data_IF_446935205726
#
_entry.id   IF_446935205726
#
_cell.length_a   1.000
_cell.length_b   1.000
_cell.length_c   1.000
_cell.angle_alpha   90.00
_cell.angle_beta   90.00
_cell.angle_gamma   90.00
#
_symmetry.space_group_name_H-M   'P 1'
#
loop_
_entity.id
_entity.type
_entity.pdbx_description
1 polymer ?
#
# COMPACT_ATOMS: atom_id res chain seq x y z
N UNK A 1 21.93 -55.92 10.56
CA UNK A 1 19.85 -56.76 9.94
C UNK A 1 18.76 -56.05 9.85
N UNK A 2 18.29 -55.45 8.90
CA UNK A 2 18.17 -55.59 7.05
C UNK A 2 18.68 -54.61 6.34
N UNK A 3 19.24 -54.86 5.07
CA UNK A 3 19.77 -54.46 4.24
C UNK A 3 18.68 -53.75 3.32
N UNK A 4 18.56 -52.83 2.31
CA UNK A 4 18.12 -52.74 0.62
C UNK A 4 17.25 -51.52 0.95
N UNK A 5 17.24 -50.85 0.28
CA UNK A 5 18.17 -50.41 -1.60
C UNK A 5 18.30 -48.81 -1.65
N UNK A 6 19.57 -48.41 -2.53
CA UNK A 6 19.72 -47.44 -3.41
C UNK A 6 18.53 -46.99 -4.13
N UNK A 7 17.84 -45.69 -4.39
CA UNK A 7 17.44 -45.27 -5.88
C UNK A 7 18.52 -43.40 -5.79
N UNK A 8 19.45 -43.70 -6.15
CA UNK A 8 19.74 -42.32 -7.02
C UNK A 8 19.68 -42.51 -8.53
N UNK A 9 18.24 -42.23 -9.00
CA UNK A 9 18.06 -41.28 -10.06
C UNK A 9 17.60 -40.28 -10.43
N UNK A 10 18.35 -39.09 -10.84
CA UNK A 10 17.98 -38.10 -11.73
C UNK A 10 16.74 -37.46 -11.99
N UNK A 11 16.79 -36.29 -10.91
CA UNK A 11 15.19 -35.24 -11.89
C UNK A 11 16.14 -34.08 -11.87
N UNK A 12 17.20 -33.87 -12.93
CA UNK A 12 17.57 -32.48 -13.45
C UNK A 12 16.54 -31.98 -14.92
N UNK A 13 15.53 -31.59 -14.54
CA UNK A 13 14.72 -31.07 -15.02
C UNK A 13 14.06 -29.46 -14.75
N UNK A 14 14.62 -28.42 -15.95
CA UNK A 14 14.15 -27.26 -15.83
C UNK A 14 13.41 -26.69 -15.32
N UNK A 15 13.79 -26.25 -13.75
CA UNK A 15 13.20 -24.77 -13.08
C UNK A 15 13.88 -23.43 -13.11
N UNK A 16 14.66 -23.38 -14.59
CA UNK A 16 15.27 -22.11 -15.11
C UNK A 16 14.06 -20.93 -15.57
N UNK A 17 13.05 -21.56 -15.98
CA UNK A 17 11.65 -20.95 -16.84
C UNK A 17 10.34 -19.80 -15.61
N UNK A 18 10.97 -20.60 -14.85
CA UNK A 18 9.65 -20.40 -13.72
C UNK A 18 10.32 -19.36 -12.51
N UNK A 19 11.67 -19.98 -12.14
CA UNK A 19 12.56 -19.12 -11.58
C UNK A 19 12.92 -17.72 -12.19
N UNK A 20 13.48 -17.65 -13.20
CA UNK A 20 13.23 -16.38 -14.14
C UNK A 20 12.30 -15.48 -14.69
N UNK A 21 10.78 -16.16 -14.84
CA UNK A 21 9.71 -15.28 -14.18
C UNK A 21 9.27 -14.76 -13.39
N UNK A 22 9.41 -15.43 -12.41
CA UNK A 22 9.38 -14.61 -11.14
C UNK A 22 10.01 -13.77 -10.44
N UNK A 23 11.48 -14.01 -10.83
CA UNK A 23 12.44 -12.96 -10.21
C UNK A 23 12.16 -11.66 -11.50
N UNK A 24 12.00 -12.05 -12.45
CA UNK A 24 11.52 -10.67 -13.66
C UNK A 24 10.06 -10.01 -12.83
N UNK A 25 9.02 -10.68 -12.96
CA UNK A 25 7.74 -9.99 -11.83
C UNK A 25 8.36 -9.61 -10.82
N UNK A 26 9.32 -9.63 -9.55
CA UNK A 26 9.29 -9.17 -8.42
C UNK A 26 10.10 -7.87 -8.95
N UNK A 27 11.10 -8.28 -9.40
CA UNK A 27 12.08 -6.74 -10.58
C UNK A 27 10.97 -5.84 -10.76
N UNK A 28 10.15 -6.25 -11.66
CA UNK A 28 9.18 -5.02 -11.94
C UNK A 28 8.37 -4.53 -11.22
N UNK A 29 7.74 -5.46 -10.02
CA UNK A 29 7.07 -5.02 -8.80
C UNK A 29 7.99 -3.80 -7.92
N UNK A 30 9.38 -3.78 -8.15
CA UNK A 30 10.53 -2.92 -7.29
C UNK A 30 10.68 -1.52 -8.50
N UNK A 31 10.49 -1.68 -9.54
CA UNK A 31 10.93 -0.47 -10.13
C UNK A 31 9.38 -0.03 -10.13
N UNK A 32 7.93 -0.87 -10.29
CA UNK A 32 7.06 0.42 -9.45
C UNK A 32 6.75 0.89 -8.38
N UNK A 33 6.97 0.24 -7.52
CA UNK A 33 6.91 0.77 -6.07
C UNK A 33 7.73 1.76 -5.66
N UNK A 34 9.33 1.57 -6.32
CA UNK A 34 10.15 2.77 -6.17
C UNK A 34 9.87 4.34 -7.35
N UNK A 35 8.88 3.93 -8.38
CA UNK A 35 8.08 5.01 -8.66
C UNK A 35 7.07 5.59 -7.94
N UNK A 36 5.86 4.82 -7.25
CA UNK A 36 5.22 5.17 -6.53
C UNK A 36 5.62 6.12 -5.14
N UNK A 37 7.13 5.67 -4.69
CA UNK A 37 7.90 6.16 -3.81
C UNK A 37 8.10 7.90 -3.94
N UNK A 38 8.70 8.23 -5.46
CA UNK A 38 9.26 8.92 -5.93
C UNK A 38 7.71 9.98 -6.27
N UNK A 39 7.10 9.46 -6.76
CA UNK A 39 4.87 10.57 -6.78
C UNK A 39 5.22 10.46 -5.38
N UNK A 40 5.06 10.08 -4.32
CA UNK A 40 4.89 10.48 -2.99
C UNK A 40 5.75 11.29 -2.68
N UNK A 41 7.00 11.45 -2.82
CA UNK A 41 7.79 12.55 -1.87
C UNK A 41 7.75 14.01 -3.05
N UNK A 42 7.32 13.67 -4.22
CA UNK A 42 7.06 14.83 -5.06
C UNK A 42 5.62 15.22 -5.26
N UNK A 43 4.27 15.74 -4.12
CA UNK A 43 3.57 15.51 -3.81
C UNK A 43 2.94 16.76 -4.63
N UNK A 44 3.33 17.70 -5.83
CA UNK A 44 2.70 18.15 -6.75
C UNK A 44 2.77 17.64 -8.01
N UNK A 45 2.96 16.21 -8.13
CA UNK A 45 3.02 15.30 -9.61
C UNK A 45 1.55 14.57 -9.08
N UNK A 46 1.02 14.44 -10.63
CA UNK A 46 0.17 13.23 -10.57
C UNK A 46 0.19 11.90 -11.30
N UNK A 47 0.45 11.07 -10.95
CA UNK A 47 0.57 9.98 -11.38
C UNK A 47 0.45 9.56 -13.09
N UNK A 48 -0.95 10.10 -13.02
CA UNK A 48 -1.58 10.24 -14.34
C UNK A 48 -1.23 11.06 -15.55
N UNK A 49 -0.17 12.68 -14.97
CA UNK A 49 0.20 13.54 -15.68
C UNK A 49 1.17 13.65 -16.08
N UNK A 50 2.27 13.09 -14.58
CA UNK A 50 4.05 13.46 -14.73
C UNK A 50 4.80 12.43 -15.31
N UNK A 51 5.23 12.87 -16.15
CA UNK A 51 6.27 12.16 -16.80
C UNK A 51 7.54 12.26 -15.77
N UNK A 52 7.85 10.75 -15.00
CA UNK A 52 8.99 10.05 -13.93
C UNK A 52 10.23 11.72 -14.80
N UNK A 53 10.93 12.54 -13.58
CA UNK A 53 12.07 12.87 -14.14
C UNK A 53 13.44 11.99 -13.63
N UNK A 54 14.53 11.89 -14.36
CA UNK A 54 15.35 11.22 -14.03
C UNK A 54 16.37 12.14 -13.22
N UNK A 55 16.54 13.56 -13.54
CA UNK A 55 17.62 14.69 -12.77
C UNK A 55 16.88 14.92 -11.87
N UNK A 56 15.82 14.70 -11.24
CA UNK A 56 15.10 14.93 -10.41
C UNK A 56 14.97 13.85 -9.53
N UNK A 57 14.68 12.91 -9.69
CA UNK A 57 14.66 11.89 -8.99
C UNK A 57 16.70 11.43 -8.65
N UNK A 58 17.61 11.70 -9.46
CA UNK A 58 18.55 12.06 -8.84
C UNK A 58 19.24 12.49 -7.50
N UNK A 59 18.46 14.07 -7.82
CA UNK A 59 18.81 15.24 -6.95
C UNK A 59 18.08 14.69 -5.63
N UNK A 60 17.51 14.02 -5.40
CA UNK A 60 16.55 13.36 -4.30
C UNK A 60 17.19 12.74 -3.31
N UNK A 61 18.78 11.77 -4.18
CA UNK A 61 19.57 11.50 -3.66
C UNK A 61 20.95 12.30 -3.44
N UNK A 62 21.13 13.54 -3.44
CA UNK A 62 22.29 14.58 -3.79
C UNK A 62 23.18 14.52 -2.48
N UNK A 63 22.21 15.07 -1.28
CA UNK A 63 22.33 14.92 0.40
C UNK A 63 23.37 13.59 0.49
N UNK A 64 22.71 12.53 0.24
CA UNK A 64 23.27 10.72 0.53
C UNK A 64 25.13 11.49 0.46
N UNK A 65 24.62 11.35 -1.63
CA UNK A 65 26.20 11.41 -1.70
C UNK A 65 27.31 12.62 -1.76
N UNK A 66 26.71 13.45 -1.15
CA UNK A 66 27.62 14.55 -0.62
C UNK A 66 28.04 14.35 0.40
N UNK A 67 27.70 13.54 1.27
CA UNK A 67 28.29 13.19 2.84
C UNK A 67 28.92 12.21 3.04
N UNK A 68 28.53 10.77 1.72
CA UNK A 68 29.10 9.60 1.67
C UNK A 68 29.68 9.37 -0.54
N UNK A 69 30.86 9.27 -0.50
CA UNK A 69 30.95 8.96 -1.84
C UNK A 69 30.47 7.82 -2.41
N UNK A 70 31.00 6.94 -1.29
CA UNK A 70 29.85 5.40 -1.61
C UNK A 70 29.32 5.42 -0.31
N UNK A 71 28.27 4.77 -0.69
CA UNK A 71 26.88 4.51 0.45
C UNK A 71 26.77 2.75 0.34
N UNK A 72 26.68 1.89 1.76
CA UNK A 72 26.18 0.98 1.69
C UNK A 72 25.17 0.72 1.88
N UNK A 73 23.91 -0.35 2.17
CA UNK A 73 22.68 -0.78 2.17
C UNK A 73 22.04 -0.13 3.32
N UNK A 74 23.00 0.22 4.34
CA UNK A 74 22.53 0.60 5.98
C UNK A 74 22.56 2.16 5.58
N UNK A 75 23.46 2.62 5.31
CA UNK A 75 23.10 4.14 5.01
C UNK A 75 22.37 4.42 4.26
N UNK A 76 22.17 3.86 3.00
CA UNK A 76 20.66 4.10 1.96
C UNK A 76 19.62 3.61 2.82
N UNK A 77 19.61 2.16 3.26
CA UNK A 77 18.06 2.18 4.03
C UNK A 77 17.47 3.52 5.16
N UNK A 78 18.75 3.92 6.01
CA UNK A 78 18.69 4.92 6.73
C UNK A 78 17.72 6.42 6.59
N UNK A 79 18.86 6.98 5.42
CA UNK A 79 18.46 7.59 4.68
C UNK A 79 17.07 8.08 3.89
N UNK A 80 16.36 6.63 3.22
CA UNK A 80 15.33 6.81 2.94
C UNK A 80 14.26 6.28 3.99
N UNK A 81 15.04 5.69 5.03
CA UNK A 81 13.42 5.64 6.32
C UNK A 81 13.80 7.28 6.93
N UNK A 82 14.68 8.14 6.76
CA UNK A 82 14.58 9.47 7.39
C UNK A 82 13.60 10.75 6.34
N UNK A 83 13.66 10.27 4.81
CA UNK A 83 12.90 10.55 4.23
C UNK A 83 11.31 10.48 4.38
N UNK A 84 11.05 9.20 4.71
CA UNK A 84 9.96 8.52 4.48
C UNK A 84 9.21 9.23 6.23
N UNK A 85 10.25 9.43 7.26
CA UNK A 85 9.20 9.86 8.52
C UNK A 85 9.15 11.38 7.99
N UNK A 86 9.56 12.27 7.52
CA UNK A 86 9.22 13.61 6.76
C UNK A 86 7.87 13.23 6.20
N UNK A 87 8.06 12.71 5.17
CA UNK A 87 6.71 12.29 4.76
C UNK A 87 5.04 11.81 5.31
N UNK A 88 5.51 10.81 6.19
CA UNK A 88 4.41 10.30 7.00
C UNK A 88 4.14 11.29 8.29
N UNK A 89 4.71 12.24 8.42
CA UNK A 89 4.01 13.10 9.53
C UNK A 89 3.27 14.44 8.28
N UNK A 90 3.93 14.69 7.28
CA UNK A 90 3.17 15.67 6.86
C UNK A 90 1.34 15.04 6.28
N UNK A 91 1.83 13.34 5.27
CA UNK A 91 0.92 12.64 5.63
C UNK A 91 -0.61 12.40 6.94
N UNK A 92 0.20 12.34 8.19
CA UNK A 92 -0.56 12.30 9.62
C UNK A 92 -1.33 13.61 9.58
N UNK A 93 -0.75 14.35 9.20
CA UNK A 93 -1.72 15.86 9.45
C UNK A 93 -2.80 16.49 8.21
N UNK A 94 -2.47 15.82 7.37
CA UNK A 94 -3.36 16.16 5.83
C UNK A 94 -4.20 14.98 6.17
N UNK A 95 -4.17 13.63 7.25
CA UNK A 95 -5.32 12.87 7.68
C UNK A 95 -6.33 12.85 8.72
N UNK A 96 -5.19 13.37 9.78
CA UNK A 96 -6.09 14.94 10.83
C UNK A 96 -7.24 15.44 10.29
N UNK A 97 -7.05 16.04 9.54
CA UNK A 97 -7.85 17.19 8.99
C UNK A 97 -8.92 16.57 7.71
N UNK A 98 -8.95 15.31 7.53
CA UNK A 98 -9.37 14.82 6.63
C UNK A 98 -9.96 13.65 7.38
N UNK A 99 -9.60 13.67 8.47
CA UNK A 99 -10.91 13.16 9.62
C UNK A 99 -11.79 13.60 9.98
N UNK A 100 -11.39 15.06 10.66
CA UNK A 100 -12.77 15.84 11.16
C UNK A 100 -13.32 15.90 9.61
N UNK A 101 -13.27 16.37 8.52
CA UNK A 101 -14.18 16.16 7.10
C UNK A 101 -14.78 15.21 6.93
N UNK A 102 -14.18 14.32 7.31
CA UNK A 102 -15.20 12.83 7.20
C UNK A 102 -16.71 12.60 8.03
N UNK A 103 -15.52 12.75 9.54
CA UNK A 103 -16.71 12.90 10.39
C UNK A 103 -18.18 13.61 10.39
N UNK A 104 -17.76 15.16 10.06
CA UNK A 104 -18.67 16.22 9.23
C UNK A 104 -19.39 15.48 8.34
N UNK A 105 -19.32 14.64 7.27
CA UNK A 105 -19.89 14.24 6.79
C UNK A 105 -20.86 13.02 6.79
N UNK A 106 -20.21 12.34 8.01
CA UNK A 106 -21.16 10.73 8.44
C UNK A 106 -22.24 10.91 9.34
N UNK A 107 -21.74 12.44 10.32
CA UNK A 107 -23.04 12.70 10.95
C UNK A 107 -23.64 13.98 10.24
N UNK A 108 -24.72 13.35 9.67
CA UNK A 108 -25.80 13.85 8.71
C UNK A 108 -26.50 14.42 9.48
N UNK A 109 -27.24 14.59 10.74
CA UNK A 109 -28.04 15.42 11.52
C UNK A 109 -27.54 16.58 12.32
N UNK A 110 -26.54 16.64 11.90
CA UNK A 110 -25.09 17.62 12.56
C UNK A 110 -25.24 17.96 14.07
N UNK A 111 -25.80 16.77 14.66
CA UNK A 111 -25.47 17.31 16.14
C UNK A 111 -24.27 17.04 16.98
N UNK A 112 -23.18 16.27 17.00
CA UNK A 112 -21.85 16.18 16.73
C UNK A 112 -21.58 14.43 17.28
N UNK A 113 -23.18 13.51 17.39
CA UNK A 113 -23.27 12.47 17.49
C UNK A 113 -22.61 11.22 16.64
N UNK A 114 -22.20 10.71 16.40
CA UNK A 114 -22.39 9.79 15.24
C UNK A 114 -23.30 8.61 15.49
N UNK A 115 -24.31 8.27 15.00
CA UNK A 115 -25.14 7.18 15.43
C UNK A 115 -24.62 5.45 14.62
N UNK A 116 -24.99 4.77 15.17
CA UNK A 116 -24.81 3.34 14.51
C UNK A 116 -25.34 3.31 12.82
N UNK A 117 -26.61 3.87 12.55
CA UNK A 117 -26.97 4.26 11.45
C UNK A 117 -26.75 5.13 10.15
N UNK A 118 -26.20 5.87 11.07
CA UNK A 118 -25.38 7.27 10.21
C UNK A 118 -24.01 6.55 9.95
N UNK A 119 -23.53 6.10 10.57
CA UNK A 119 -22.07 5.27 10.61
C UNK A 119 -22.22 3.99 9.24
N UNK A 120 -23.24 3.32 9.19
CA UNK A 120 -24.09 2.25 8.34
C UNK A 120 -24.24 2.67 7.02
N UNK A 121 -24.86 3.86 7.08
CA UNK A 121 -25.53 4.46 5.64
C UNK A 121 -24.21 4.25 4.81
N UNK A 122 -22.99 5.15 4.97
CA UNK A 122 -21.73 4.96 4.64
C UNK A 122 -21.11 3.72 4.04
N UNK A 123 -21.37 3.08 4.52
CA UNK A 123 -20.89 1.81 4.59
C UNK A 123 -22.19 1.12 3.05
N UNK A 124 -23.13 1.02 3.27
CA UNK A 124 -23.81 0.72 2.02
C UNK A 124 -23.92 1.35 0.81
N UNK A 125 -23.53 2.42 0.91
CA UNK A 125 -23.13 3.38 -0.61
C UNK A 125 -21.63 2.98 -0.95
N UNK A 126 -20.80 2.41 0.06
CA UNK A 126 -19.20 1.72 -0.23
C UNK A 126 -19.78 0.64 -1.07
N UNK A 127 -20.35 -0.11 -0.60
CA UNK A 127 -20.82 -1.93 -0.85
C UNK A 127 -21.02 -1.40 -2.15
N UNK A 128 -22.31 -1.01 -2.33
CA UNK A 128 -23.06 -0.75 -3.78
C UNK A 128 -22.29 -0.28 -4.67
N UNK A 129 -21.28 0.65 -4.61
CA UNK A 129 -19.93 1.23 -5.37
C UNK A 129 -19.34 -0.35 -5.82
N UNK A 130 -19.18 -0.94 -5.15
CA UNK A 130 -18.73 -2.44 -5.75
C UNK A 130 -19.52 -3.38 -6.43
N UNK A 131 -20.40 -3.51 -6.30
CA UNK A 131 -21.32 -4.14 -6.12
C UNK A 131 -22.12 -4.01 -8.04
N UNK A 132 -21.64 -4.57 -8.41
CA UNK A 132 -22.00 -4.08 -10.14
C UNK A 132 -22.94 -4.77 -10.81
N UNK A 133 -23.32 -5.80 -10.49
CA UNK A 133 -24.45 -6.58 -10.91
C UNK A 133 -25.64 -6.21 -10.06
N UNK A 134 -25.43 -5.80 -8.62
CA UNK A 134 -26.78 -5.22 -7.90
C UNK A 134 -27.18 -6.31 -6.75
N UNK A 135 -26.67 -7.47 -7.03
CA UNK A 135 -27.60 -8.75 -6.20
C UNK A 135 -27.20 -8.78 -4.83
N UNK A 136 -26.54 -8.09 -4.05
CA UNK A 136 -26.27 -7.96 -2.74
C UNK A 136 -25.45 -8.93 -1.79
N UNK A 137 -24.17 -9.07 -3.31
CA UNK A 137 -23.37 -10.34 -2.81
C UNK A 137 -21.98 -9.50 -3.60
N UNK A 138 -20.78 -9.41 -3.16
CA UNK A 138 -19.77 -9.20 -3.73
C UNK A 138 -18.76 -10.48 -4.16
N UNK A 139 -18.70 -10.85 -5.55
CA UNK A 139 -18.40 -12.13 -5.69
C UNK A 139 -17.28 -11.60 -7.39
N UNK A 140 -17.10 -12.81 -7.94
CA UNK A 140 -16.20 -13.16 -9.19
C UNK A 140 -16.78 -12.16 -10.34
N UNK A 141 -18.01 -11.96 -10.45
CA UNK A 141 -18.68 -11.28 -11.21
C UNK A 141 -18.94 -10.08 -11.17
N UNK A 142 -18.78 -9.41 -9.90
CA UNK A 142 -18.11 -8.15 -9.86
C UNK A 142 -16.96 -7.39 -10.04
N UNK A 143 -15.76 -8.72 -9.83
CA UNK A 143 -14.52 -8.41 -10.54
C UNK A 143 -14.28 -8.49 -12.01
N UNK A 144 -15.15 -9.17 -12.87
CA UNK A 144 -15.71 -9.13 -13.85
C UNK A 144 -15.75 -7.97 -14.65
N UNK A 145 -17.38 -7.47 -14.31
CA UNK A 145 -17.77 -6.35 -14.40
C UNK A 145 -17.01 -4.93 -13.90
N UNK A 146 -16.24 -5.45 -13.12
CA UNK A 146 -15.46 -3.79 -12.81
C UNK A 146 -14.34 -3.47 -13.63
N UNK A 147 -13.68 -4.74 -14.69
CA UNK A 147 -12.60 -4.49 -15.58
C UNK A 147 -11.39 -4.39 -14.52
N UNK A 148 -10.76 -4.48 -15.23
CA UNK A 148 -9.02 -4.15 -14.46
C UNK A 148 -8.91 -3.12 -14.12
N UNK A 149 -9.37 -2.31 -13.71
CA UNK A 149 -8.79 -1.39 -12.48
C UNK A 149 -8.62 -1.14 -11.40
N UNK A 150 -7.04 -1.25 -11.82
CA UNK A 150 -5.83 -1.30 -10.76
C UNK A 150 -5.58 -0.05 -9.40
N UNK A 151 -6.25 1.06 -10.18
CA UNK A 151 -5.65 2.12 -8.86
C UNK A 151 -6.44 2.08 -7.76
N UNK A 152 -5.26 2.60 -6.85
CA UNK A 152 -5.42 2.30 -5.32
C UNK A 152 -6.02 4.11 -5.49
N UNK A 153 -6.82 4.11 -4.25
CA UNK A 153 -7.00 5.30 -3.19
C UNK A 153 -6.21 6.36 -3.57
N UNK A 154 -5.36 6.22 -3.53
CA UNK A 154 -3.87 7.43 -3.19
C UNK A 154 -3.17 7.67 -5.14
N UNK A 155 -4.00 6.99 -6.22
CA UNK A 155 -3.79 7.40 -7.65
C UNK A 155 -2.76 6.50 -8.24
N UNK A 156 -2.27 5.88 -7.35
CA UNK A 156 -0.88 4.90 -7.46
C UNK A 156 -1.83 3.43 -8.29
N UNK A 157 -0.73 2.77 -9.32
CA UNK A 157 -1.67 1.53 -9.73
C UNK A 157 -0.85 0.75 -8.88
N UNK A 158 -0.19 0.73 -7.62
CA UNK A 158 0.15 -0.15 -6.78
C UNK A 158 0.12 0.48 -5.38
N UNK A 159 -0.34 -0.07 -4.39
CA UNK A 159 -0.81 0.05 -2.51
C UNK A 159 0.59 0.51 -1.87
N UNK A 160 0.98 1.40 -1.58
CA UNK A 160 2.22 0.99 -0.88
C UNK A 160 1.96 0.59 0.15
N UNK A 161 2.88 0.07 1.26
CA UNK A 161 2.68 -0.29 2.41
C UNK A 161 2.09 0.55 3.68
N UNK A 162 2.47 2.14 3.43
CA UNK A 162 1.80 3.29 4.11
C UNK A 162 0.78 3.99 3.69
N UNK A 163 0.02 3.28 3.16
CA UNK A 163 -1.42 3.55 2.70
C UNK A 163 -2.32 2.94 3.36
N UNK A 164 -3.56 3.86 3.85
CA UNK A 164 -4.23 3.32 4.93
C UNK A 164 -5.13 1.60 4.13
N UNK A 165 -5.27 0.73 5.25
CA UNK A 165 -5.91 0.22 4.52
C UNK A 165 -7.47 -0.53 4.62
N UNK A 166 -7.63 0.40 3.27
CA UNK A 166 -9.21 0.04 2.25
C UNK A 166 -9.20 -0.75 1.40
N UNK A 167 -10.23 -1.30 1.10
CA UNK A 167 -10.16 -1.78 -0.40
C UNK A 167 -10.27 -1.09 -1.54
N UNK A 168 -9.73 -0.90 -2.78
CA UNK A 168 -9.50 -0.49 -3.64
C UNK A 168 -10.65 -1.08 -4.99
N UNK A 169 -10.75 -2.35 -4.48
CA UNK A 169 -11.41 -3.43 -5.67
C UNK A 169 -11.80 -4.07 -4.62
N UNK A 170 -12.57 -4.71 -5.63
CA UNK A 170 -13.92 -6.10 -4.92
C UNK A 170 -13.08 -7.43 -4.78
N UNK A 171 -11.94 -7.93 -5.63
CA UNK A 171 -10.89 -8.78 -4.78
C UNK A 171 -10.11 -8.19 -2.95
N UNK A 172 -9.70 -6.85 -3.02
CA UNK A 172 -8.87 -6.74 -1.70
C UNK A 172 -10.15 -6.19 -0.76
N UNK A 173 -11.53 -6.28 -1.45
CA UNK A 173 -12.82 -6.27 -0.38
C UNK A 173 -13.43 -7.49 0.40
N UNK A 174 -12.86 -8.54 -0.78
CA UNK A 174 -13.28 -9.92 -0.61
C UNK A 174 -11.97 -10.32 0.47
N UNK A 175 -10.90 -9.96 0.37
CA UNK A 175 -9.79 -10.30 0.97
C UNK A 175 -9.80 -9.63 2.47
N UNK A 176 -10.65 -8.27 2.51
CA UNK A 176 -10.76 -7.78 3.86
C UNK A 176 -11.84 -8.90 4.82
N UNK A 177 -12.80 -8.84 4.28
CA UNK A 177 -14.28 -8.73 4.50
C UNK A 177 -15.14 -10.19 4.78
N UNK A 178 -14.47 -10.84 3.77
CA UNK A 178 -14.69 -12.32 3.15
C UNK A 178 -14.70 -13.25 4.14
N UNK A 179 -13.76 -13.21 5.30
CA UNK A 179 -13.87 -13.84 6.09
C UNK A 179 -13.05 -15.82 6.05
N UNK A 180 -12.35 -15.63 5.04
CA UNK A 180 -11.66 -17.06 4.07
C UNK A 180 -12.65 -17.43 2.42
N UNK A 181 -14.21 -16.47 2.63
CA UNK A 181 -14.71 -17.24 1.35
C UNK A 181 -13.88 -15.86 0.90
N UNK A 182 -14.57 -16.32 -0.77
CA UNK A 182 -14.47 -15.70 -2.00
C UNK A 182 -15.43 -14.55 -2.63
N UNK A 183 -16.49 -14.41 -1.59
CA UNK A 183 -17.38 -13.58 -2.10
C UNK A 183 -17.70 -12.80 -0.53
N UNK A 184 -18.12 -11.57 -0.77
CA UNK A 184 -18.39 -10.92 0.52
C UNK A 184 -20.49 -10.64 0.58
N UNK A 185 -20.74 -10.55 1.53
CA UNK A 185 -22.31 -10.50 1.75
C UNK A 185 -22.18 -9.07 2.51
N UNK A 186 -23.38 -8.32 2.15
CA UNK A 186 -23.30 -7.11 2.74
C UNK A 186 -23.57 -6.85 4.50
N UNK A 187 -24.20 -7.76 5.27
CA UNK A 187 -23.75 -8.38 6.31
C UNK A 187 -22.33 -8.62 7.22
N UNK A 188 -21.63 -9.41 6.20
CA UNK A 188 -20.28 -9.40 6.29
C UNK A 188 -19.42 -8.65 6.70
N UNK A 189 -19.78 -7.02 5.74
CA UNK A 189 -18.94 -6.15 5.62
C UNK A 189 -19.37 -5.34 6.78
N UNK A 190 -20.89 -5.14 7.01
CA UNK A 190 -21.64 -4.33 8.34
C UNK A 190 -20.86 -5.07 9.40
N UNK A 191 -20.62 -6.58 9.57
CA UNK A 191 -20.36 -6.64 10.95
C UNK A 191 -18.93 -6.55 11.09
N UNK A 192 -17.83 -6.11 10.52
CA UNK A 192 -16.77 -5.57 10.19
C UNK A 192 -16.85 -3.84 11.00
N UNK A 193 -17.96 -3.47 9.64
CA UNK A 193 -17.98 -2.15 10.42
C UNK A 193 -18.63 -1.50 11.99
N UNK A 194 -19.80 -2.89 12.30
CA UNK A 194 -20.45 -2.71 14.21
C UNK A 194 -19.17 -2.56 14.75
N UNK A 195 -18.03 -3.92 14.12
CA UNK A 195 -16.86 -3.78 15.45
C UNK A 195 -15.87 -2.44 15.38
N UNK A 196 -15.80 -2.16 14.59
CA UNK A 196 -15.34 -0.65 14.13
C UNK A 196 -16.00 0.08 15.12
N UNK A 197 -17.17 0.54 14.73
CA UNK A 197 -18.06 1.40 15.92
C UNK A 197 -17.48 1.19 17.28
N UNK A 198 -18.07 -0.09 17.62
CA UNK A 198 -17.68 -0.50 19.31
C UNK A 198 -16.97 0.23 19.80
N UNK A 199 -16.04 -0.05 19.11
CA UNK A 199 -14.28 0.02 19.11
C UNK A 199 -14.24 1.80 19.33
N UNK A 200 -14.80 2.30 18.60
CA UNK A 200 -14.42 3.90 18.44
C UNK A 200 -15.35 4.54 19.54
N UNK A 201 -16.41 3.86 19.75
CA UNK A 201 -17.48 4.14 21.13
C UNK A 201 -16.63 3.89 22.24
N UNK A 202 -15.62 4.69 22.81
CA UNK A 202 -14.70 4.05 23.73
C UNK A 202 -15.75 4.35 25.29
N UNK A 203 -16.44 4.90 25.17
CA UNK A 203 -17.47 5.34 26.43
C UNK A 203 -18.79 4.37 26.85
N UNK A 204 -18.66 4.00 25.41
CA UNK A 204 -19.80 2.70 25.34
C UNK A 204 -21.49 3.40 26.06
N UNK A 205 -21.14 4.80 25.30
CA UNK A 205 -22.76 5.52 25.48
C UNK A 205 -23.20 5.14 23.88
N UNK A 206 -23.45 4.28 23.23
CA UNK A 206 -23.65 4.37 21.89
C UNK A 206 -24.17 5.24 20.66
N UNK A 207 -23.17 6.54 20.92
CA UNK A 207 -22.90 7.52 19.82
C UNK A 207 -21.12 7.64 20.00
N UNK A 208 -20.71 8.22 18.61
CA UNK A 208 -19.86 8.12 18.87
C UNK A 208 -19.56 9.95 18.15
N UNK A 209 -18.76 10.02 19.15
CA UNK A 209 -18.14 11.83 19.36
C UNK A 209 -17.18 12.19 18.30
N UNK A 210 -16.95 13.06 17.24
CA UNK A 210 -15.77 13.75 16.53
C UNK A 210 -14.42 12.98 17.42
N UNK A 211 -14.36 13.22 18.42
CA UNK A 211 -13.19 13.07 19.54
C UNK A 211 -12.62 11.84 19.19
N UNK A 212 -13.63 10.80 20.01
CA UNK A 212 -13.45 9.41 19.72
C UNK A 212 -13.49 8.91 18.38
N UNK A 213 -14.01 9.51 16.86
CA UNK A 213 -13.64 9.42 15.42
C UNK A 213 -12.08 9.67 15.39
N UNK A 214 -11.75 10.24 15.58
CA UNK A 214 -10.46 11.47 15.34
C UNK A 214 -9.05 10.96 16.08
N UNK A 215 -9.63 10.15 17.01
CA UNK A 215 -8.50 9.29 17.82
C UNK A 215 -8.47 7.94 17.28
N UNK A 216 -9.57 7.40 16.93
CA UNK A 216 -9.51 5.89 16.31
C UNK A 216 -8.62 5.70 15.08
N UNK A 217 -9.26 6.77 14.53
CA UNK A 217 -8.88 6.86 12.81
C UNK A 217 -7.07 7.32 13.07
N UNK A 218 -6.79 8.45 14.34
CA UNK A 218 -5.00 8.81 14.22
C UNK A 218 -4.89 7.61 14.23
N UNK A 219 -4.93 6.59 15.54
CA UNK A 219 -4.15 5.74 16.11
C UNK A 219 -4.55 4.79 15.29
N UNK A 220 -5.08 4.42 14.44
CA UNK A 220 -5.11 3.52 13.05
C UNK A 220 -4.25 3.94 12.22
N UNK A 221 -3.99 4.95 11.45
CA UNK A 221 -3.06 6.04 10.86
C UNK A 221 -1.64 4.97 11.31
N UNK A 222 -1.43 5.63 12.89
CA UNK A 222 0.03 5.98 13.28
C UNK A 222 0.48 4.26 13.13
N UNK A 223 -0.45 2.95 14.09
CA UNK A 223 -0.63 1.97 13.44
C UNK A 223 -0.06 1.36 12.01
N UNK A 224 -0.27 1.65 11.41
CA UNK A 224 -0.75 1.40 10.12
C UNK A 224 0.92 2.28 9.26
N UNK A 225 1.31 3.56 9.93
CA UNK A 225 2.58 3.84 9.24
C UNK A 225 3.34 3.41 9.92
N UNK A 226 3.26 3.03 11.28
CA UNK A 226 4.52 1.92 11.82
C UNK A 226 4.81 0.72 11.39
N UNK A 227 4.09 0.17 11.00
CA UNK A 227 3.83 -1.62 10.33
C UNK A 227 4.33 -1.07 9.11
N UNK A 228 4.17 0.03 8.15
CA UNK A 228 4.36 0.73 6.82
C UNK A 228 5.63 0.61 6.62
N UNK A 229 6.77 1.42 7.64
CA UNK A 229 8.00 1.51 7.88
C UNK A 229 8.85 0.43 8.27
N UNK A 230 8.63 -0.34 8.49
CA UNK A 230 8.97 -1.52 8.73
C UNK A 230 9.32 -2.67 7.02
N UNK A 231 8.10 -2.68 6.67
CA UNK A 231 8.16 -2.79 5.25
C UNK A 231 8.53 -2.12 3.96
N UNK A 232 8.60 -0.68 4.47
CA UNK A 232 9.10 -0.44 3.78
C UNK A 232 11.17 -0.09 3.48
N UNK A 233 11.32 -0.73 4.56
CA UNK A 233 13.36 -0.97 5.18
C UNK A 233 13.33 -1.96 4.41
N UNK A 234 12.84 -3.04 4.68
CA UNK A 234 12.80 -4.10 3.50
C UNK A 234 12.93 -3.96 1.95
N UNK A 235 11.59 -2.90 1.39
CA UNK A 235 11.64 -2.52 -0.05
C UNK A 235 12.98 -1.89 -0.54
N UNK A 236 13.39 -0.58 0.72
CA UNK A 236 14.86 0.04 0.41
C UNK A 236 15.82 -0.78 0.42
N UNK A 237 16.16 -2.20 1.19
CA UNK A 237 16.99 -3.27 0.86
C UNK A 237 16.67 -3.79 -0.71
N UNK A 238 15.52 -4.27 -1.27
CA UNK A 238 15.40 -4.68 -2.40
C UNK A 238 15.82 -3.10 -3.54
N UNK A 239 15.85 -2.19 -3.63
CA UNK A 239 16.24 -1.85 -4.47
C UNK A 239 17.39 -0.72 -4.24
N UNK A 240 18.13 -0.62 -2.94
CA UNK A 240 19.26 -0.91 -3.25
C UNK A 240 20.44 -2.12 -3.87
N UNK A 241 19.42 -2.94 -3.96
CA UNK A 241 19.94 -4.39 -4.57
C UNK A 241 20.21 -4.30 -6.19
N UNK A 242 19.20 -3.76 -6.46
CA UNK A 242 18.86 -3.63 -7.99
C UNK A 242 19.92 -2.04 -8.20
N UNK A 243 20.16 -1.45 -7.47
CA UNK A 243 20.76 -0.14 -8.07
C UNK A 243 22.13 -0.66 -7.83
N UNK A 244 22.79 -1.39 -6.74
CA UNK A 244 24.19 -1.93 -6.59
C UNK A 244 24.75 -3.15 -7.42
N UNK A 245 23.55 -3.75 -8.17
CA UNK A 245 23.66 -5.08 -9.46
C UNK A 245 25.25 -6.03 -8.80
N UNK A 246 24.86 -6.21 -7.36
CA UNK A 246 25.73 -6.82 -6.57
C UNK A 246 27.10 -6.17 -6.19
N UNK A 247 27.31 -5.13 -6.14
CA UNK A 247 28.57 -4.16 -5.46
C UNK A 247 27.57 -4.16 -3.91
N UNK A 248 28.97 -3.86 -3.10
CA UNK A 248 28.41 -3.65 -1.88
C UNK A 248 28.51 -2.51 -1.59
N UNK A 249 29.01 -1.63 -2.53
CA UNK A 249 28.35 0.33 -1.83
C UNK A 249 28.10 0.79 -3.42
N UNK A 250 27.10 1.44 -3.54
CA UNK A 250 26.30 2.71 -4.72
C UNK A 250 27.41 4.14 -4.28
N UNK A 251 27.02 4.47 -5.81
CA UNK A 251 27.92 5.68 -6.44
C UNK A 251 26.66 6.70 -6.56
N UNK A 252 26.71 7.87 -6.98
CA UNK A 252 25.73 9.02 -7.53
C UNK A 252 25.51 8.56 -8.69
N UNK A 253 26.73 7.90 -9.63
CA UNK A 253 26.17 6.98 -11.09
C UNK A 253 25.40 5.86 -11.11
N UNK A 254 25.42 5.09 -9.65
CA UNK A 254 24.25 3.66 -9.56
C UNK A 254 23.09 4.35 -9.75
N UNK A 255 22.81 5.78 -9.17
CA UNK A 255 21.41 5.45 -8.73
C UNK A 255 21.06 6.20 -10.08
N UNK A 256 21.61 7.10 -11.14
CA UNK A 256 21.44 7.80 -12.06
C UNK A 256 21.12 6.28 -13.64
N UNK A 257 21.79 5.54 -13.49
CA UNK A 257 21.75 4.40 -13.92
C UNK A 257 20.29 3.61 -13.97
N UNK A 258 20.11 3.71 -12.53
CA UNK A 258 18.69 2.95 -11.77
C UNK A 258 17.49 3.59 -12.61
N UNK A 259 17.75 5.11 -12.07
CA UNK A 259 16.59 5.88 -12.81
C UNK A 259 16.18 5.43 -14.27
N UNK A 260 17.59 5.55 -15.03
CA UNK A 260 16.96 4.98 -16.63
C UNK A 260 16.15 3.89 -16.89
N UNK A 261 16.65 2.99 -15.92
CA UNK A 261 15.78 1.23 -15.99
C UNK A 261 14.89 1.91 -15.32
N UNK A 262 14.46 2.31 -14.14
CA UNK A 262 13.40 2.35 -13.82
C UNK A 262 11.79 3.52 -14.91
N UNK A 263 12.15 4.63 -15.42
CA UNK A 263 11.71 4.94 -16.45
C UNK A 263 11.64 3.95 -17.57
N UNK A 264 12.46 3.31 -18.20
CA UNK A 264 12.07 2.48 -19.54
C UNK A 264 10.97 0.97 -18.91
N UNK A 265 10.94 0.69 -17.89
CA UNK A 265 10.10 -0.35 -16.98
C UNK A 265 8.60 0.13 -16.89
N UNK A 266 8.56 1.62 -16.29
CA UNK A 266 7.42 2.33 -16.00
C UNK A 266 6.41 2.25 -17.55
N UNK A 267 7.41 2.89 -18.22
CA UNK A 267 6.86 3.36 -20.31
C UNK A 267 6.16 2.35 -20.69
N UNK A 268 6.78 0.90 -19.93
CA UNK A 268 6.24 -0.20 -21.11
C UNK A 268 4.36 -0.97 -20.12
#
# INVERSE_FOLDING_TARGET
MRLFVQFAASLLIMATGSVYASEKLEQNQAYQQAYALYLLNHPQKEAKNSPFNISEYTQDYHDLFNKNKKVDVEQFVQYEQDRLVTLLKQRREMSLKQAHVRFNILDNNKDQKMTLSEFQESGVKTFESFDKNKDGILDQQDIQLAGNSSETHDGFRIKLPISMPMPSNVTEFIQQYGQGKDYVTLGDYFSARDKQYFSTDTNADRVVTEQEYVNEFTQRFDQNSASGKEKMKALSIAQFGLIAQGKKTIQANDIQNFAQKLNQEITQ
#
